data_IF_242306685923
#
_entry.id   IF_242306685923
#
_cell.length_a   1.000
_cell.length_b   1.000
_cell.length_c   1.000
_cell.angle_alpha   90.00
_cell.angle_beta   90.00
_cell.angle_gamma   90.00
#
_symmetry.space_group_name_H-M   'P 1'
#
loop_
_entity.id
_entity.type
_entity.pdbx_description
1 polymer ?
#
# COMPACT_ATOMS: atom_id res chain seq x y z
N UNK A 1 6.45 -95.40 -41.06
CA UNK A 1 6.92 -94.00 -40.40
C UNK A 1 7.97 -93.62 -40.95
N UNK A 2 8.39 -92.67 -41.84
CA UNK A 2 9.75 -92.26 -42.35
C UNK A 2 9.59 -90.91 -42.99
N UNK A 3 10.27 -90.27 -42.48
CA UNK A 3 11.15 -88.91 -43.25
C UNK A 3 10.43 -88.25 -44.29
N UNK A 4 10.27 -86.81 -44.07
CA UNK A 4 10.87 -85.39 -44.71
C UNK A 4 10.66 -84.15 -44.06
N UNK A 5 11.34 -83.62 -43.70
CA UNK A 5 11.34 -81.97 -43.79
C UNK A 5 12.10 -81.25 -44.66
N UNK A 6 11.74 -80.36 -45.69
CA UNK A 6 12.52 -79.50 -46.26
C UNK A 6 11.25 -78.68 -46.72
N UNK A 7 11.95 -77.50 -46.35
CA UNK A 7 11.55 -75.95 -46.39
C UNK A 7 11.26 -75.34 -45.21
N UNK A 8 12.33 -74.38 -44.65
CA UNK A 8 12.26 -73.05 -45.53
C UNK A 8 13.73 -72.52 -44.87
N UNK A 9 14.79 -72.11 -46.11
CA UNK A 9 15.56 -70.87 -45.53
C UNK A 9 14.74 -69.74 -46.20
N UNK A 10 16.05 -68.55 -44.97
CA UNK A 10 15.33 -67.26 -44.86
C UNK A 10 14.82 -67.12 -43.28
N UNK A 11 15.40 -66.72 -42.36
CA UNK A 11 16.12 -65.46 -42.67
C UNK A 11 17.22 -65.45 -41.39
N UNK A 12 18.58 -64.87 -41.64
CA UNK A 12 19.15 -64.28 -40.89
C UNK A 12 19.08 -63.20 -41.35
N UNK A 13 18.24 -62.57 -39.82
CA UNK A 13 18.57 -61.02 -39.60
C UNK A 13 18.35 -60.84 -38.03
N UNK A 14 19.54 -60.61 -37.94
CA UNK A 14 19.62 -59.31 -37.12
C UNK A 14 19.36 -59.41 -35.79
N UNK A 15 19.32 -60.19 -35.00
CA UNK A 15 18.98 -59.99 -33.28
C UNK A 15 20.42 -59.32 -32.11
N UNK A 16 20.94 -58.70 -32.23
CA UNK A 16 21.82 -57.90 -31.91
C UNK A 16 21.71 -56.71 -31.28
N UNK A 17 20.97 -55.76 -32.41
CA UNK A 17 20.23 -54.16 -31.72
C UNK A 17 19.76 -53.95 -31.03
N UNK A 18 19.12 -54.50 -30.30
CA UNK A 18 17.62 -53.86 -29.18
C UNK A 18 18.59 -53.97 -27.91
N UNK A 19 19.24 -54.64 -27.63
CA UNK A 19 19.91 -54.44 -25.76
C UNK A 19 20.49 -52.92 -25.78
N UNK A 20 21.31 -52.47 -26.78
CA UNK A 20 21.86 -51.14 -25.85
C UNK A 20 20.27 -50.24 -26.17
N UNK A 21 19.80 -49.80 -26.69
CA UNK A 21 18.65 -48.98 -26.55
C UNK A 21 18.19 -48.92 -25.94
N UNK A 22 17.82 -50.01 -25.06
CA UNK A 22 16.76 -50.28 -23.71
C UNK A 22 17.18 -50.02 -22.48
N UNK A 23 18.91 -50.39 -22.86
CA UNK A 23 19.60 -49.31 -20.99
C UNK A 23 19.27 -48.32 -21.22
N UNK A 24 19.63 -47.50 -22.07
CA UNK A 24 20.40 -46.11 -22.40
C UNK A 24 18.59 -45.06 -22.32
N UNK A 25 17.32 -45.72 -22.60
CA UNK A 25 16.50 -45.17 -22.30
C UNK A 25 15.84 -45.49 -21.13
N UNK A 26 16.43 -46.64 -20.55
CA UNK A 26 15.96 -46.61 -18.70
C UNK A 26 16.83 -45.83 -18.53
N UNK A 27 17.61 -45.31 -18.64
CA UNK A 27 18.35 -44.60 -17.40
C UNK A 27 17.96 -42.93 -18.01
N UNK A 28 17.50 -42.65 -18.98
CA UNK A 28 16.79 -41.27 -19.55
C UNK A 28 15.50 -41.25 -18.82
N UNK A 29 14.87 -42.51 -19.19
CA UNK A 29 13.52 -42.31 -17.58
C UNK A 29 13.85 -42.18 -16.20
N UNK A 30 15.06 -42.41 -15.82
CA UNK A 30 15.39 -43.04 -14.42
C UNK A 30 15.55 -41.15 -14.19
N UNK A 31 16.97 -40.89 -15.10
CA UNK A 31 17.03 -39.20 -14.80
C UNK A 31 15.82 -38.20 -14.78
N UNK A 32 14.52 -38.53 -16.14
CA UNK A 32 13.47 -37.58 -16.24
C UNK A 32 12.68 -37.44 -14.39
N UNK A 33 12.33 -38.76 -14.57
CA UNK A 33 11.77 -39.00 -12.87
C UNK A 33 12.59 -38.31 -12.08
N UNK A 34 13.52 -38.08 -11.80
CA UNK A 34 14.44 -36.95 -10.92
C UNK A 34 14.44 -35.80 -11.13
N UNK A 35 14.29 -35.56 -12.17
CA UNK A 35 14.11 -33.97 -12.62
C UNK A 35 12.37 -33.72 -12.70
N UNK A 36 10.92 -34.49 -12.40
CA UNK A 36 9.78 -34.17 -12.47
C UNK A 36 9.57 -33.86 -10.62
N UNK A 37 10.50 -34.90 -10.19
CA UNK A 37 10.26 -34.70 -8.53
C UNK A 37 10.73 -33.64 -8.05
N UNK A 38 12.06 -33.38 -8.67
CA UNK A 38 12.94 -31.67 -8.14
C UNK A 38 12.36 -30.34 -8.65
N UNK A 39 11.60 -30.67 -9.93
CA UNK A 39 10.60 -29.60 -10.25
C UNK A 39 9.35 -29.51 -9.32
N UNK A 40 8.94 -30.73 -9.26
CA UNK A 40 7.69 -30.64 -8.42
C UNK A 40 7.63 -30.30 -6.64
N UNK A 41 8.89 -30.25 -6.31
CA UNK A 41 9.70 -29.78 -4.86
C UNK A 41 9.61 -28.38 -4.65
N UNK A 42 10.18 -28.34 -6.03
CA UNK A 42 10.69 -26.29 -6.50
C UNK A 42 8.92 -25.60 -6.56
N UNK A 43 7.94 -26.26 -7.63
CA UNK A 43 6.62 -25.73 -7.60
C UNK A 43 5.83 -25.53 -6.37
N UNK A 44 5.92 -27.06 -5.48
CA UNK A 44 5.90 -26.92 -4.23
C UNK A 44 5.93 -25.72 -3.26
N UNK A 45 7.58 -25.56 -3.25
CA UNK A 45 8.05 -24.45 -2.48
C UNK A 45 7.68 -22.89 -3.02
N UNK A 46 7.53 -23.07 -4.43
CA UNK A 46 7.42 -21.22 -4.75
C UNK A 46 6.02 -20.95 -4.91
N UNK A 47 4.76 -22.24 -4.77
CA UNK A 47 3.53 -21.90 -4.31
C UNK A 47 3.36 -21.81 -2.67
N UNK A 48 4.00 -22.06 -2.16
CA UNK A 48 4.11 -22.57 -0.33
C UNK A 48 5.01 -20.41 -0.43
N UNK A 49 5.76 -19.89 -0.67
CA UNK A 49 6.40 -18.83 -0.93
C UNK A 49 5.16 -17.61 -1.65
N UNK A 50 3.93 -17.67 -2.35
CA UNK A 50 2.74 -17.08 -1.97
C UNK A 50 1.97 -16.12 -1.39
N UNK A 51 3.46 -15.81 -0.34
CA UNK A 51 3.03 -14.81 0.53
C UNK A 51 2.28 -14.16 -0.09
N UNK A 52 2.17 -13.30 -1.17
CA UNK A 52 1.55 -12.35 -1.69
C UNK A 52 -0.02 -12.85 -1.89
N UNK A 53 -0.49 -13.70 -1.23
CA UNK A 53 -1.82 -14.11 -0.94
C UNK A 53 -2.77 -13.85 -0.29
N UNK A 54 -1.82 -13.39 1.46
CA UNK A 54 -2.09 -13.46 2.61
C UNK A 54 -1.94 -11.49 2.64
N UNK A 55 -0.45 -10.90 2.51
CA UNK A 55 -0.47 -10.07 2.09
C UNK A 55 -2.04 -9.16 1.53
N UNK A 56 -2.41 -9.48 0.53
CA UNK A 56 -3.35 -8.85 -0.78
C UNK A 56 -4.67 -9.26 -0.04
N UNK A 57 -4.92 -9.79 0.49
CA UNK A 57 -6.17 -10.04 1.78
C UNK A 57 -6.46 -9.12 2.56
N UNK A 58 -4.97 -8.95 3.26
CA UNK A 58 -5.09 -7.88 4.89
C UNK A 58 -4.96 -6.59 4.19
N UNK A 59 -4.45 -6.59 3.10
CA UNK A 59 -4.84 -4.67 2.62
C UNK A 59 -5.91 -4.93 2.10
N UNK A 60 -6.54 -5.53 1.49
CA UNK A 60 -7.98 -5.17 1.38
C UNK A 60 -8.90 -5.47 2.68
N UNK A 61 -8.76 -5.80 3.29
CA UNK A 61 -9.09 -5.56 4.89
C UNK A 61 -8.71 -3.96 5.31
N UNK A 62 -7.80 -3.39 4.85
CA UNK A 62 -7.16 -2.12 5.23
C UNK A 62 -8.12 -1.19 4.43
N UNK A 63 -7.75 -1.52 3.26
CA UNK A 63 -8.82 -0.39 2.33
C UNK A 63 -10.25 -0.42 2.57
N UNK A 64 -10.98 -1.48 3.11
CA UNK A 64 -12.27 -1.77 3.55
C UNK A 64 -12.72 -0.61 5.11
N UNK A 65 -11.83 -1.06 5.97
CA UNK A 65 -11.27 -0.23 7.42
C UNK A 65 -11.50 1.23 6.67
N UNK A 66 -10.71 2.02 6.05
CA UNK A 66 -9.91 3.35 5.44
C UNK A 66 -11.01 3.74 5.04
N UNK A 67 -12.25 2.87 4.65
CA UNK A 67 -13.41 3.44 3.52
C UNK A 67 -14.44 3.28 4.60
N UNK A 68 -14.27 3.27 5.40
CA UNK A 68 -15.42 2.54 6.46
C UNK A 68 -15.32 4.42 7.17
N UNK A 69 -14.03 4.27 7.63
CA UNK A 69 -13.60 5.71 8.68
C UNK A 69 -13.32 7.04 7.92
N UNK A 70 -13.16 7.16 6.69
CA UNK A 70 -13.31 8.26 5.59
C UNK A 70 -15.33 8.30 5.56
N UNK A 71 -16.23 7.48 4.92
CA UNK A 71 -17.67 7.52 5.84
C UNK A 71 -18.15 8.54 7.30
N UNK A 72 -17.09 7.64 7.97
CA UNK A 72 -17.61 8.14 9.68
C UNK A 72 -16.92 9.77 9.03
N UNK A 73 -16.18 10.07 8.87
CA UNK A 73 -15.52 11.46 8.91
C UNK A 73 -16.45 12.47 8.24
N UNK A 74 -17.00 12.24 7.06
CA UNK A 74 -17.81 12.51 6.29
C UNK A 74 -18.88 12.99 6.79
N UNK A 75 -19.43 11.70 8.12
CA UNK A 75 -20.85 11.85 8.69
C UNK A 75 -20.48 13.34 9.86
N UNK A 76 -19.38 13.24 10.46
CA UNK A 76 -18.77 14.33 11.64
C UNK A 76 -18.99 15.84 10.63
N UNK A 77 -18.17 15.75 9.51
CA UNK A 77 -18.33 17.02 9.64
C UNK A 77 -19.60 17.80 8.80
N UNK A 78 -20.57 16.71 8.34
CA UNK A 78 -22.36 17.17 8.01
C UNK A 78 -22.96 17.54 9.17
N UNK A 79 -22.39 16.59 10.50
CA UNK A 79 -22.90 17.32 11.89
C UNK A 79 -22.42 18.39 12.35
N UNK A 80 -20.97 18.40 11.98
CA UNK A 80 -20.89 20.48 12.74
C UNK A 80 -20.82 20.96 11.66
N UNK A 81 -21.37 20.90 10.87
CA UNK A 81 -22.27 21.97 9.72
C UNK A 81 -23.04 22.14 10.03
N UNK A 82 -24.02 20.88 10.04
CA UNK A 82 -25.49 21.60 10.61
C UNK A 82 -25.25 22.03 12.43
N UNK A 83 -24.36 21.85 13.23
CA UNK A 83 -24.54 22.92 14.03
C UNK A 83 -24.31 24.22 14.09
N UNK A 84 -22.79 24.59 13.15
CA UNK A 84 -22.55 25.74 12.79
C UNK A 84 -23.93 26.39 12.13
N UNK A 85 -24.12 26.17 11.63
CA UNK A 85 -25.57 26.98 10.96
C UNK A 85 -26.82 27.04 11.93
N UNK A 86 -26.99 25.86 12.94
CA UNK A 86 -27.99 26.05 13.80
C UNK A 86 -27.80 26.87 15.14
N UNK A 87 -26.17 27.28 15.18
CA UNK A 87 -25.29 28.29 16.33
C UNK A 87 -25.53 29.48 15.65
N UNK A 88 -25.65 29.84 14.24
CA UNK A 88 -24.88 30.97 13.51
C UNK A 88 -26.59 31.64 13.44
N UNK A 89 -27.79 31.20 12.96
CA UNK A 89 -29.47 31.43 13.35
C UNK A 89 -29.55 32.20 15.00
N UNK A 90 -29.11 31.60 16.03
CA UNK A 90 -28.91 32.08 16.79
C UNK A 90 -28.24 33.40 17.13
N UNK A 91 -27.05 33.39 16.77
CA UNK A 91 -26.20 34.49 16.67
C UNK A 91 -26.65 35.74 15.91
N UNK A 92 -27.31 36.79 16.39
CA UNK A 92 -27.30 37.84 15.44
C UNK A 92 -25.70 38.62 14.22
N UNK A 93 -25.91 38.21 13.36
CA UNK A 93 -24.87 38.69 12.95
C UNK A 93 -24.04 40.18 13.52
N UNK A 94 -23.32 39.95 14.62
CA UNK A 94 -22.60 41.21 14.50
C UNK A 94 -21.80 42.02 13.51
N UNK A 95 -22.09 43.21 13.56
CA UNK A 95 -21.27 43.94 12.40
C UNK A 95 -19.91 43.33 12.38
N UNK A 96 -18.93 43.69 11.25
CA UNK A 96 -17.66 42.74 10.71
C UNK A 96 -16.93 44.00 11.71
N UNK A 97 -17.12 45.08 12.14
CA UNK A 97 -16.61 46.57 12.84
C UNK A 97 -16.90 45.90 13.97
N UNK A 98 -17.57 45.19 15.21
CA UNK A 98 -17.51 44.87 16.12
C UNK A 98 -17.02 43.69 16.61
N UNK A 99 -16.31 42.94 15.29
CA UNK A 99 -15.88 41.71 16.20
C UNK A 99 -14.74 41.89 17.21
N UNK A 100 -13.89 41.36 18.12
CA UNK A 100 -12.67 41.04 18.48
C UNK A 100 -11.75 40.96 17.09
N UNK A 101 -10.90 41.60 17.61
CA UNK A 101 -9.74 41.59 16.85
C UNK A 101 -8.63 40.53 17.49
N UNK A 102 -7.88 39.98 16.89
CA UNK A 102 -6.93 39.46 17.60
C UNK A 102 -5.66 39.91 16.99
N UNK A 103 -4.54 39.92 17.78
CA UNK A 103 -3.08 40.15 17.33
C UNK A 103 -2.15 39.30 17.99
N UNK A 104 -1.34 38.57 17.00
CA UNK A 104 -0.40 37.56 17.30
C UNK A 104 1.16 38.16 17.15
N UNK A 105 1.88 37.40 17.87
CA UNK A 105 3.78 38.15 17.72
C UNK A 105 4.07 36.91 18.35
N UNK A 106 5.66 36.93 17.39
CA UNK A 106 5.93 35.86 17.45
C UNK A 106 7.98 36.12 16.80
N UNK A 107 8.89 35.98 18.02
CA UNK A 107 10.12 36.24 17.95
C UNK A 107 10.78 34.97 17.70
N UNK A 108 11.35 34.96 15.96
CA UNK A 108 12.35 33.95 16.09
C UNK A 108 13.39 34.16 15.01
N UNK A 109 14.46 33.26 15.66
CA UNK A 109 16.03 33.65 15.47
C UNK A 109 16.12 33.70 14.22
N UNK A 110 15.60 33.46 13.01
CA UNK A 110 15.31 33.33 11.95
C UNK A 110 14.74 34.24 10.67
N UNK A 111 13.61 34.45 11.21
CA UNK A 111 12.51 34.88 11.00
C UNK A 111 12.52 36.29 11.13
N UNK A 112 13.23 36.60 12.79
CA UNK A 112 13.16 37.83 13.12
C UNK A 112 11.77 38.33 14.30
N UNK A 113 11.24 39.07 14.34
CA UNK A 113 10.51 39.76 14.98
C UNK A 113 9.20 39.57 13.60
N UNK A 114 7.77 38.58 13.98
CA UNK A 114 6.79 38.73 13.70
C UNK A 114 5.34 38.74 14.19
N UNK A 115 4.74 39.60 12.96
CA UNK A 115 3.38 39.88 13.82
C UNK A 115 2.03 39.89 12.46
N UNK A 116 0.85 39.62 13.42
CA UNK A 116 -0.38 39.29 12.19
C UNK A 116 -1.49 39.59 13.12
N UNK A 117 -2.65 39.73 12.27
CA UNK A 117 -3.70 39.95 12.88
C UNK A 117 -4.82 39.02 12.29
N UNK A 118 -6.03 38.97 13.20
CA UNK A 118 -7.24 38.16 12.19
C UNK A 118 -8.27 38.26 13.19
N UNK A 119 -9.56 37.77 12.89
CA UNK A 119 -11.08 38.15 13.21
C UNK A 119 -10.75 37.25 14.47
N UNK A 120 -10.29 36.07 14.33
CA UNK A 120 -10.27 35.01 15.72
C UNK A 120 -8.87 34.52 15.98
N UNK A 121 -8.63 34.30 16.87
CA UNK A 121 -6.60 34.09 17.53
C UNK A 121 -6.14 33.03 16.86
N UNK A 122 -7.20 31.89 16.16
CA UNK A 122 -6.85 30.98 15.43
C UNK A 122 -6.55 31.00 13.83
N UNK A 123 -6.87 32.38 13.31
CA UNK A 123 -6.23 33.17 11.98
C UNK A 123 -5.60 33.60 12.28
N UNK A 124 -5.48 34.72 13.41
CA UNK A 124 -4.03 35.45 13.62
C UNK A 124 -2.57 34.36 13.50
N UNK A 125 -2.96 33.42 14.37
CA UNK A 125 -1.87 32.42 14.79
C UNK A 125 -1.63 31.57 13.18
N UNK A 126 -2.31 31.68 12.36
CA UNK A 126 -2.53 30.56 11.25
C UNK A 126 -1.32 31.30 10.36
N UNK A 127 -2.49 32.80 10.65
CA UNK A 127 -0.95 34.12 9.15
C UNK A 127 0.00 33.96 9.55
N UNK A 128 0.85 34.39 11.35
CA UNK A 128 1.47 34.60 11.99
C UNK A 128 2.83 33.07 11.05
N UNK A 129 2.56 31.91 11.81
CA UNK A 129 2.99 30.68 11.38
C UNK A 129 3.67 31.14 9.66
N UNK A 130 2.42 31.30 8.64
CA UNK A 130 2.47 31.42 8.07
C UNK A 130 3.64 32.22 7.29
N UNK A 131 3.64 33.24 7.61
CA UNK A 131 4.84 34.63 7.54
C UNK A 131 6.26 33.67 7.78
N UNK A 132 6.27 33.17 8.86
CA UNK A 132 7.02 32.80 9.54
C UNK A 132 7.66 31.75 8.81
N UNK A 133 7.26 31.10 8.07
CA UNK A 133 7.62 29.85 7.30
C UNK A 133 7.90 30.58 5.65
N UNK A 134 7.48 31.67 5.76
CA UNK A 134 7.73 32.50 3.97
C UNK A 134 9.01 33.04 4.45
N UNK A 135 9.43 33.06 5.61
CA UNK A 135 10.75 33.60 5.74
C UNK A 135 11.83 32.88 6.37
N UNK A 136 11.97 31.67 6.15
CA UNK A 136 12.71 30.68 6.46
C UNK A 136 12.57 30.38 8.81
N UNK A 137 11.70 30.62 8.97
CA UNK A 137 11.42 30.39 10.44
C UNK A 137 11.77 28.90 11.12
N UNK A 138 11.95 28.95 12.39
CA UNK A 138 11.28 27.75 13.15
C UNK A 138 10.38 28.17 13.95
N UNK A 139 9.06 27.80 12.99
CA UNK A 139 8.18 28.44 13.39
C UNK A 139 7.09 27.00 14.54
N UNK A 140 7.32 27.72 15.72
CA UNK A 140 6.49 26.54 16.85
C UNK A 140 5.64 27.63 17.68
N UNK A 141 4.37 26.82 17.22
CA UNK A 141 3.22 27.56 18.20
C UNK A 141 3.27 28.04 19.93
N UNK A 142 4.38 27.75 20.60
CA UNK A 142 4.19 27.51 21.49
C UNK A 142 5.04 29.28 22.21
N UNK A 143 5.89 29.33 20.79
CA UNK A 143 6.50 30.75 20.56
C UNK A 143 5.35 32.02 20.91
N UNK A 144 4.37 31.88 20.41
CA UNK A 144 3.13 32.86 20.04
C UNK A 144 2.36 33.45 20.97
N UNK A 145 2.63 34.59 21.13
CA UNK A 145 2.13 35.33 22.13
C UNK A 145 0.66 36.57 21.71
N UNK A 146 -0.35 36.17 21.84
CA UNK A 146 -1.69 37.14 21.01
C UNK A 146 -2.47 37.73 22.34
N UNK A 147 -3.12 38.78 21.84
CA UNK A 147 -4.04 39.57 22.56
C UNK A 147 -4.67 40.31 21.85
N UNK A 148 -6.07 40.24 22.59
CA UNK A 148 -7.03 41.57 21.90
C UNK A 148 -6.30 42.24 21.30
N UNK A 149 -6.96 42.97 20.45
CA UNK A 149 -6.83 44.31 19.76
C UNK A 149 -7.46 45.54 20.32
#
# INVERSE_FOLDING_TARGET
>A
MRSLPFLIAFALFSTSAFAHDNHQTAEEVRQLKKEVVKLRKEVHSDHKQGAGAENVRDLEKEVVKLRKNVRRLQDLILELQASIEAQSELAHPVPVEERPKWACYMSDVKAGGIHSKGFSRIEAKGRLLEICSQRGGLCFESGIECSDE
#
